data_IF_309533563598
#
_entry.id   IF_309533563598
#
_cell.length_a   1.000
_cell.length_b   1.000
_cell.length_c   1.000
_cell.angle_alpha   90.00
_cell.angle_beta   90.00
_cell.angle_gamma   90.00
#
_symmetry.space_group_name_H-M   'P 1'
#
loop_
_entity.id
_entity.type
_entity.pdbx_description
1 polymer ?
#
# COMPACT_ATOMS: atom_id res chain seq x y z
N UNK A 1 -17.40 -13.61 -30.29
CA UNK A 1 -16.99 -14.05 -28.79
C UNK A 1 -18.08 -14.76 -28.32
N UNK A 2 -18.03 -16.42 -28.03
CA UNK A 2 -19.13 -16.80 -27.26
C UNK A 2 -19.16 -16.80 -26.10
N UNK A 3 -19.89 -16.20 -25.37
CA UNK A 3 -19.82 -15.86 -23.44
C UNK A 3 -19.69 -17.75 -23.19
N UNK A 4 -18.95 -17.87 -23.02
CA UNK A 4 -18.75 -19.25 -21.44
C UNK A 4 -18.75 -18.81 -20.27
N UNK A 5 -19.65 -19.63 -19.67
CA UNK A 5 -20.07 -19.60 -18.42
C UNK A 5 -19.38 -18.10 -17.53
N UNK A 6 -18.22 -18.76 -16.97
CA UNK A 6 -17.64 -17.18 -16.47
C UNK A 6 -17.65 -15.88 -16.81
N UNK A 7 -18.31 -15.68 -18.34
CA UNK A 7 -18.21 -14.77 -18.98
C UNK A 7 -19.33 -13.70 -19.19
N UNK A 8 -20.69 -14.16 -18.39
CA UNK A 8 -22.19 -14.07 -17.98
C UNK A 8 -21.92 -12.31 -17.28
N UNK A 9 -20.91 -12.37 -16.74
CA UNK A 9 -20.67 -11.12 -16.39
C UNK A 9 -19.54 -10.06 -16.52
N UNK A 10 -19.63 -9.43 -17.80
CA UNK A 10 -19.04 -8.22 -17.84
C UNK A 10 -18.82 -7.49 -16.57
N UNK A 11 -17.61 -6.53 -16.08
CA UNK A 11 -18.16 -5.73 -15.50
C UNK A 11 -16.83 -4.71 -16.15
N UNK A 12 -17.55 -3.82 -16.07
CA UNK A 12 -16.69 -2.31 -16.61
C UNK A 12 -16.53 -1.57 -15.08
N UNK A 13 -14.84 -1.21 -14.95
CA UNK A 13 -14.47 -0.66 -13.91
C UNK A 13 -13.96 0.95 -14.01
N UNK A 14 -14.23 1.96 -13.92
CA UNK A 14 -13.34 2.92 -14.16
C UNK A 14 -12.73 3.36 -13.22
N UNK A 15 -11.09 3.25 -13.13
CA UNK A 15 -10.24 3.23 -12.21
C UNK A 15 -9.30 4.88 -12.35
N UNK A 16 -9.85 5.11 -11.24
CA UNK A 16 -9.04 6.42 -11.02
C UNK A 16 -7.51 6.44 -10.12
N UNK A 17 -7.69 5.45 -9.45
CA UNK A 17 -6.03 4.74 -8.71
C UNK A 17 -5.14 4.24 -9.52
N UNK A 18 -4.17 5.03 -10.30
CA UNK A 18 -3.42 4.35 -11.37
C UNK A 18 -2.65 3.12 -11.02
N UNK A 19 -2.43 2.14 -12.10
CA UNK A 19 -1.95 0.50 -11.52
C UNK A 19 -0.32 0.92 -11.37
N UNK A 20 0.17 0.13 -10.65
CA UNK A 20 1.33 0.27 -10.41
C UNK A 20 1.93 1.74 -10.20
N UNK A 21 1.54 1.76 -8.74
CA UNK A 21 1.75 3.21 -7.74
C UNK A 21 1.85 3.06 -6.79
N UNK A 22 2.51 2.14 -6.27
CA UNK A 22 2.32 1.58 -4.81
C UNK A 22 1.19 1.97 -3.79
N UNK A 23 0.01 2.03 -4.46
CA UNK A 23 -1.13 2.73 -3.23
C UNK A 23 -2.03 1.55 -3.32
N UNK A 24 -1.89 0.39 -3.33
CA UNK A 24 -2.90 -1.11 -3.29
C UNK A 24 -3.85 -1.03 -3.92
N UNK A 25 -4.13 -0.27 -4.95
CA UNK A 25 -5.46 -0.38 -5.79
C UNK A 25 -5.57 -1.50 -6.19
N UNK A 26 -5.03 -2.32 -6.96
CA UNK A 26 -5.82 -3.98 -7.23
C UNK A 26 -6.07 -4.64 -5.98
N UNK A 27 -5.33 -4.89 -4.92
CA UNK A 27 -5.83 -5.47 -3.71
C UNK A 27 -7.30 -4.58 -3.41
N UNK A 28 -6.98 -3.06 -2.56
CA UNK A 28 -8.49 -2.55 -2.76
C UNK A 28 -9.57 -3.20 -3.07
N UNK A 29 -9.10 -3.10 -5.03
CA UNK A 29 -10.47 -3.49 -5.57
C UNK A 29 -11.38 -5.00 -5.31
N UNK A 30 -9.76 -5.88 -5.25
CA UNK A 30 -10.36 -7.06 -4.96
C UNK A 30 -11.01 -7.53 -3.33
N UNK A 31 -10.56 -6.66 -2.44
CA UNK A 31 -11.05 -6.30 -1.08
C UNK A 31 -12.93 -6.19 -0.71
N UNK A 32 -12.80 -5.12 -1.86
CA UNK A 32 -13.87 -4.40 -1.53
C UNK A 32 -14.98 -5.30 -2.74
N UNK A 33 -14.39 -5.77 -3.82
CA UNK A 33 -15.55 -6.74 -4.37
C UNK A 33 -15.57 -7.79 -3.86
N UNK A 34 -14.75 -8.57 -2.83
CA UNK A 34 -15.23 -9.42 -1.98
C UNK A 34 -16.48 -8.84 -0.85
N UNK A 35 -16.37 -7.88 -0.74
CA UNK A 35 -17.57 -7.33 0.48
C UNK A 35 -18.35 -7.16 -0.72
N UNK A 36 -18.70 -6.88 -1.50
CA UNK A 36 -19.32 -6.18 -2.45
C UNK A 36 -20.66 -8.00 -2.70
N UNK A 37 -19.65 -8.91 -3.13
CA UNK A 37 -20.36 -10.48 -3.43
C UNK A 37 -20.59 -11.15 -2.12
N UNK A 38 -19.99 -10.81 -0.55
CA UNK A 38 -20.72 -10.91 0.25
C UNK A 38 -21.93 -10.60 0.90
N UNK A 39 -22.68 -9.27 0.19
CA UNK A 39 -23.25 -8.53 0.74
C UNK A 39 -24.93 -8.62 -0.31
N UNK A 40 -24.26 -8.39 -1.40
CA UNK A 40 -25.04 -8.80 -2.52
C UNK A 40 -25.97 -10.48 -2.48
N UNK A 41 -25.00 -11.24 -2.36
CA UNK A 41 -25.42 -12.80 -2.05
C UNK A 41 -26.15 -13.01 -0.89
N UNK A 42 -25.91 -12.33 0.20
CA UNK A 42 -26.04 -12.43 1.55
C UNK A 42 -25.65 -13.76 2.11
N UNK A 43 -24.17 -14.18 1.64
CA UNK A 43 -23.56 -14.95 2.00
C UNK A 43 -22.74 -14.87 3.31
N UNK A 44 -23.22 -13.92 4.22
CA UNK A 44 -23.12 -14.00 5.88
C UNK A 44 -21.63 -14.10 6.48
N UNK A 45 -20.47 -13.87 5.90
CA UNK A 45 -19.08 -14.03 6.24
C UNK A 45 -19.00 -13.17 7.01
N UNK A 46 -18.29 -13.59 8.03
CA UNK A 46 -17.85 -12.58 8.84
C UNK A 46 -16.42 -11.68 8.18
N UNK A 47 -15.78 -10.51 9.07
CA UNK A 47 -14.40 -9.81 8.37
C UNK A 47 -13.60 -10.86 8.56
N UNK A 48 -13.45 -11.81 9.25
CA UNK A 48 -12.43 -12.62 9.86
C UNK A 48 -12.18 -13.98 8.29
N UNK A 49 -13.51 -14.40 7.74
CA UNK A 49 -13.10 -15.13 7.22
C UNK A 49 -13.24 -14.46 5.39
N UNK A 50 -13.27 -13.34 5.08
CA UNK A 50 -13.64 -12.24 4.43
C UNK A 50 -11.72 -12.11 4.29
N UNK A 51 -11.23 -11.85 4.99
CA UNK A 51 -9.44 -11.48 5.42
C UNK A 51 -8.76 -12.93 4.86
N UNK A 52 -9.42 -14.11 5.43
CA UNK A 52 -8.93 -15.52 4.74
C UNK A 52 -8.77 -15.01 3.09
N UNK A 53 -10.73 -15.05 2.81
CA UNK A 53 -10.24 -15.60 1.47
C UNK A 53 -9.61 -13.96 0.73
N UNK A 54 -9.91 -12.72 1.33
CA UNK A 54 -8.57 -11.48 0.74
C UNK A 54 -7.28 -11.83 0.49
N UNK A 55 -6.66 -12.75 1.58
CA UNK A 55 -5.25 -13.39 1.53
C UNK A 55 -4.72 -14.34 0.48
N UNK A 56 -5.75 -14.97 0.07
CA UNK A 56 -5.52 -15.62 -1.50
C UNK A 56 -5.54 -14.91 -2.89
N UNK A 57 -6.25 -13.91 -2.61
CA UNK A 57 -6.03 -13.14 -3.89
C UNK A 57 -4.69 -12.26 -3.92
N UNK A 58 -4.02 -11.90 -3.10
CA UNK A 58 -2.72 -11.22 -2.92
C UNK A 58 -2.44 -10.60 -1.18
N UNK A 59 -0.95 -10.67 -0.62
CA UNK A 59 -0.83 -10.06 0.33
C UNK A 59 -1.19 -9.04 0.70
N UNK A 60 -1.43 -7.73 0.16
CA UNK A 60 -2.41 -6.56 0.51
C UNK A 60 -3.87 -6.72 0.69
N UNK A 61 -4.05 -8.09 0.26
CA UNK A 61 -5.58 -7.55 -0.04
C UNK A 61 -6.99 -7.94 1.25
N UNK A 62 -6.04 -8.22 2.26
CA UNK A 62 -6.85 -8.72 3.44
C UNK A 62 -6.49 -7.21 4.55
N UNK A 63 -5.51 -6.53 4.43
CA UNK A 63 -5.79 -5.24 4.77
C UNK A 63 -7.16 -4.35 4.37
N UNK A 64 -7.31 -4.41 3.53
CA UNK A 64 -8.78 -3.75 2.95
C UNK A 64 -9.76 -3.98 2.81
N UNK A 65 -9.84 -4.97 3.94
CA UNK A 65 -10.97 -5.99 4.35
C UNK A 65 -11.32 -5.30 5.62
N UNK A 66 -10.99 -4.38 6.68
CA UNK A 66 -10.69 -3.78 7.38
C UNK A 66 -10.98 -2.65 7.88
N UNK A 67 -9.45 -1.91 6.33
CA UNK A 67 -9.62 -0.93 5.97
C UNK A 67 -9.10 0.43 7.42
N UNK A 68 -8.13 -0.35 8.17
CA UNK A 68 -7.98 0.56 9.22
C UNK A 68 -6.59 0.78 9.22
N UNK A 69 -5.82 2.04 9.95
CA UNK A 69 -4.28 2.01 10.71
C UNK A 69 -4.14 0.51 11.05
N UNK A 70 -2.96 0.11 10.31
CA UNK A 70 -2.56 -1.30 11.13
C UNK A 70 -1.46 -1.49 11.03
N UNK A 71 -0.41 -2.09 11.39
CA UNK A 71 0.82 -2.47 11.46
C UNK A 71 1.11 -3.92 10.66
N UNK A 72 1.40 -4.12 9.90
CA UNK A 72 1.34 -5.71 8.71
C UNK A 72 2.73 -6.25 9.40
N UNK A 73 3.19 -7.49 9.37
CA UNK A 73 4.47 -7.91 9.63
C UNK A 73 4.02 -9.02 8.54
N UNK A 74 5.37 -9.91 8.52
CA UNK A 74 5.75 -10.99 7.41
C UNK A 74 5.55 -11.05 6.48
N UNK A 75 4.66 -11.56 5.63
CA UNK A 75 4.52 -10.75 4.14
C UNK A 75 3.61 -9.82 3.86
N UNK A 76 3.30 -9.27 4.74
CA UNK A 76 1.94 -8.19 4.85
C UNK A 76 0.53 -8.69 5.29
N UNK A 77 0.60 -9.90 5.80
CA UNK A 77 -0.65 -10.89 6.16
C UNK A 77 -1.04 -10.86 7.65
N UNK A 78 -0.31 -10.44 8.69
CA UNK A 78 -0.10 -10.38 9.93
C UNK A 78 -0.09 -9.29 10.19
N UNK A 79 -1.30 -8.69 11.10
CA UNK A 79 -1.99 -7.50 11.26
C UNK A 79 -1.82 -7.02 13.31
N UNK A 80 -1.55 -5.90 13.20
CA UNK A 80 -1.66 -5.51 14.68
C UNK A 80 -2.23 -4.13 14.84
N UNK A 81 -3.32 -4.01 15.49
CA UNK A 81 -4.24 -2.62 15.17
C UNK A 81 -3.21 -1.85 15.76
N UNK A 82 -3.28 -0.34 15.17
CA UNK A 82 -2.42 0.85 16.00
C UNK A 82 -3.40 1.87 16.18
N UNK A 83 -3.06 3.27 17.05
CA UNK A 83 -3.77 3.55 17.74
C UNK A 83 -2.77 5.15 16.75
N UNK A 84 -3.25 5.40 15.71
CA UNK A 84 -2.79 6.67 14.68
C UNK A 84 -3.61 7.63 13.70
N UNK A 85 -3.60 8.60 13.84
CA UNK A 85 -4.70 9.45 12.89
C UNK A 85 -3.64 10.29 12.31
N UNK A 86 -3.73 10.51 11.07
CA UNK A 86 -3.07 11.43 10.45
C UNK A 86 -4.09 13.14 10.41
N UNK A 87 -5.16 12.93 11.00
CA UNK A 87 -6.35 14.09 10.90
C UNK A 87 -5.57 15.44 10.89
N UNK A 88 -5.89 16.41 10.47
CA UNK A 88 -5.29 17.62 10.46
C UNK A 88 -4.28 17.75 9.39
N UNK A 89 -3.14 16.42 8.83
CA UNK A 89 -2.71 16.71 7.57
C UNK A 89 -3.00 16.71 6.65
N UNK A 90 -2.34 17.07 5.64
CA UNK A 90 -2.54 17.28 4.42
C UNK A 90 -2.22 16.34 3.32
N UNK A 91 -2.52 15.31 2.80
CA UNK A 91 -1.31 14.21 2.17
C UNK A 91 -1.34 14.61 0.21
N UNK A 92 0.03 14.91 -0.10
CA UNK A 92 -0.16 15.06 -1.53
C UNK A 92 0.19 13.63 -2.00
N UNK A 93 0.01 13.65 -2.97
CA UNK A 93 0.51 11.79 -4.30
C UNK A 93 1.11 13.06 -5.44
N UNK A 94 2.66 11.85 -5.55
CA UNK A 94 3.16 12.46 -6.60
C UNK A 94 3.67 11.64 -7.32
N UNK A 95 3.12 11.27 -8.48
CA UNK A 95 3.21 9.76 -9.28
C UNK A 95 4.05 10.66 -10.82
N UNK A 96 5.52 10.23 -11.12
CA UNK A 96 6.12 10.33 -12.33
C UNK A 96 5.40 9.66 -13.02
N UNK A 97 5.99 9.44 -14.31
CA UNK A 97 5.96 8.77 -15.62
C UNK A 97 6.87 7.73 -15.67
N UNK A 98 7.19 6.68 -14.19
CA UNK A 98 7.90 5.79 -14.32
C UNK A 98 7.64 4.83 -13.82
N UNK A 99 7.84 3.59 -14.48
CA UNK A 99 7.55 2.33 -13.75
C UNK A 99 8.49 1.67 -13.13
N UNK A 100 8.49 1.00 -11.92
CA UNK A 100 9.29 0.00 -11.46
C UNK A 100 8.70 -1.18 -10.54
N UNK A 101 9.51 -2.11 -11.55
CA UNK A 101 8.86 -3.39 -10.91
C UNK A 101 9.16 -3.95 -9.74
N UNK A 102 8.41 -4.71 -8.74
CA UNK A 102 8.43 -5.53 -7.71
C UNK A 102 9.57 -5.55 -7.71
N UNK A 103 9.89 -6.72 -8.50
CA UNK A 103 11.37 -7.69 -8.99
C UNK A 103 12.44 -6.77 -8.55
N UNK A 104 12.71 -5.41 -9.19
CA UNK A 104 13.62 -4.48 -9.75
C UNK A 104 14.05 -3.98 -7.90
N UNK A 105 12.79 -3.47 -7.34
CA UNK A 105 12.38 -3.23 -6.24
C UNK A 105 13.09 -4.04 -4.84
N UNK A 106 12.94 -5.27 -5.12
CA UNK A 106 13.45 -5.87 -4.07
C UNK A 106 14.92 -6.65 -4.42
N UNK A 107 15.61 -6.28 -5.95
CA UNK A 107 16.63 -7.40 -6.06
C UNK A 107 17.60 -6.20 -5.57
N UNK A 108 18.06 -5.11 -5.04
CA UNK A 108 19.36 -4.61 -4.12
C UNK A 108 19.05 -4.35 -2.97
N UNK A 109 17.59 -4.60 -2.20
CA UNK A 109 17.73 -4.93 -0.54
C UNK A 109 18.26 -5.83 -0.10
N UNK A 110 19.17 -4.71 0.76
CA UNK A 110 19.48 -5.57 2.29
C UNK A 110 19.21 -5.59 3.50
N UNK A 111 18.19 -6.73 3.66
CA UNK A 111 17.51 -6.51 5.15
C UNK A 111 18.48 -5.92 6.18
N UNK A 112 18.05 -5.58 7.10
CA UNK A 112 18.44 -5.08 8.23
C UNK A 112 17.67 -4.86 9.36
N UNK A 113 18.02 -4.82 10.51
CA UNK A 113 17.60 -4.25 11.85
C UNK A 113 16.89 -2.70 11.48
N UNK A 114 15.97 -2.10 11.08
CA UNK A 114 16.52 -0.39 11.79
C UNK A 114 16.59 -0.03 13.07
N UNK A 115 17.19 1.22 13.35
CA UNK A 115 17.05 1.62 14.32
C UNK A 115 16.07 1.25 15.25
N UNK A 116 15.09 2.07 14.68
CA UNK A 116 13.92 2.67 15.62
C UNK A 116 12.73 1.80 15.12
N UNK A 117 12.39 0.52 15.84
CA UNK A 117 11.40 -0.33 15.26
C UNK A 117 9.89 0.29 14.82
N UNK A 118 9.30 0.15 13.80
CA UNK A 118 8.76 0.86 13.11
C UNK A 118 7.24 1.41 13.66
N UNK A 119 6.88 0.00 14.89
CA UNK A 119 6.26 0.88 15.34
C UNK A 119 6.05 1.64 16.92
N UNK A 120 7.16 1.71 16.93
CA UNK A 120 7.77 2.42 18.27
C UNK A 120 7.83 4.10 17.29
N UNK A 121 8.42 4.31 16.40
CA UNK A 121 8.76 5.27 15.35
C UNK A 121 7.50 6.07 14.82
N UNK A 122 6.13 4.96 14.26
CA UNK A 122 5.04 5.92 14.23
C UNK A 122 4.41 6.53 15.34
N UNK A 123 4.23 6.70 16.34
CA UNK A 123 3.79 6.69 18.16
C UNK A 123 4.73 8.37 18.30
N UNK A 124 5.59 8.93 17.80
CA UNK A 124 6.68 9.99 17.50
C UNK A 124 5.41 11.07 16.47
N UNK A 125 6.26 12.25 17.12
CA UNK A 125 5.44 13.58 16.11
C UNK A 125 6.04 12.92 14.90
N UNK A 126 5.05 13.46 14.07
CA UNK A 126 5.36 13.55 12.35
C UNK A 126 6.90 14.24 11.97
N UNK A 127 6.55 14.96 12.50
CA UNK A 127 8.07 15.70 12.28
C UNK A 127 9.66 15.21 12.60
N UNK A 128 9.29 14.53 13.29
CA UNK A 128 10.64 13.06 13.74
C UNK A 128 10.52 12.26 12.42
N UNK A 129 9.57 11.71 11.95
CA UNK A 129 9.53 10.84 10.83
C UNK A 129 10.79 11.05 9.71
N UNK A 130 10.75 12.11 9.72
CA UNK A 130 11.78 12.06 8.39
C UNK A 130 13.30 11.29 8.68
N UNK A 131 13.49 11.09 9.71
CA UNK A 131 14.69 10.70 10.02
C UNK A 131 14.96 9.03 10.64
N UNK A 132 13.40 8.83 11.14
CA UNK A 132 13.56 7.41 11.90
C UNK A 132 12.19 6.46 11.10
N UNK A 133 11.62 7.03 10.35
CA UNK A 133 10.33 5.92 9.49
C UNK A 133 11.04 5.98 8.15
N UNK A 134 11.67 5.41 7.40
CA UNK A 134 12.42 5.06 6.45
C UNK A 134 11.75 3.61 5.47
N UNK A 135 11.32 3.78 4.07
CA UNK A 135 11.17 3.00 3.06
C UNK A 135 12.74 2.30 2.47
N UNK A 136 12.66 1.01 3.26
CA UNK A 136 13.92 0.33 2.54
C UNK A 136 14.59 0.60 1.06
N UNK A 137 13.30 0.30 0.47
CA UNK A 137 13.45 0.32 -1.36
C UNK A 137 13.48 1.29 -1.52
N UNK A 138 13.45 2.42 -1.05
CA UNK A 138 14.15 3.62 -1.25
C UNK A 138 15.75 3.84 -2.26
N UNK A 139 16.60 3.10 -0.77
CA UNK A 139 17.78 2.38 -1.32
C UNK A 139 18.20 1.73 -2.64
N UNK A 140 17.03 1.18 -3.09
CA UNK A 140 17.37 0.58 -4.31
C UNK A 140 16.89 1.03 -5.40
N UNK A 141 15.53 1.77 -5.21
CA UNK A 141 15.17 2.00 -6.42
C UNK A 141 15.75 3.75 -6.48
N UNK A 142 16.45 4.63 -5.47
CA UNK A 142 16.60 6.02 -6.22
C UNK A 142 17.96 5.78 -7.33
N UNK A 143 18.89 4.64 -6.97
CA UNK A 143 20.01 4.86 -7.90
C UNK A 143 19.42 4.47 -9.58
N UNK A 144 18.43 3.54 -9.38
CA UNK A 144 18.09 3.45 -10.98
C UNK A 144 17.03 3.77 -11.05
N UNK A 145 16.43 4.65 -10.58
CA UNK A 145 15.07 6.20 -10.83
C UNK A 145 15.08 7.34 -10.26
N UNK A 146 16.53 8.15 -10.67
CA UNK A 146 16.59 9.54 -9.51
C UNK A 146 16.17 10.34 -9.32
N UNK A 147 14.57 10.62 -10.63
CA UNK A 147 13.89 11.30 -10.51
C UNK A 147 12.54 10.96 -9.42
N UNK A 148 12.46 10.11 -8.74
CA UNK A 148 11.86 9.64 -7.99
C UNK A 148 12.43 10.24 -6.41
N UNK A 149 13.68 9.61 -6.33
CA UNK A 149 14.64 10.48 -4.87
C UNK A 149 14.55 12.19 -5.11
N UNK A 150 14.44 12.77 -6.47
CA UNK A 150 14.44 13.99 -6.88
C UNK A 150 13.60 14.80 -6.38
N UNK A 151 11.86 13.95 -6.67
CA UNK A 151 11.13 14.28 -6.22
C UNK A 151 10.62 14.24 -4.44
N UNK A 152 11.08 13.60 -4.09
CA UNK A 152 11.50 13.49 -2.55
C UNK A 152 12.34 14.69 -1.41
N UNK A 153 12.84 15.05 -2.51
CA UNK A 153 13.64 16.15 -2.25
C UNK A 153 12.92 17.14 -2.17
N UNK A 154 13.14 17.32 -3.25
CA UNK A 154 11.97 18.69 -3.51
C UNK A 154 10.86 18.65 -3.19
N UNK A 155 9.87 17.72 -2.62
CA UNK A 155 8.46 17.92 -1.54
C UNK A 155 9.26 18.73 -0.20
N UNK A 156 10.85 18.03 0.56
CA UNK A 156 10.81 18.00 1.37
C UNK A 156 11.53 20.36 1.25
N UNK A 157 11.73 19.77 0.20
CA UNK A 157 12.70 22.21 -0.48
C UNK A 157 11.22 22.82 -0.15
N UNK A 158 10.21 22.25 -0.42
CA UNK A 158 8.77 22.86 -0.62
C UNK A 158 8.32 22.82 1.00
N UNK A 159 9.16 22.52 1.74
CA UNK A 159 7.96 22.22 3.00
C UNK A 159 7.22 21.01 3.28
N UNK A 160 7.27 19.91 2.79
CA UNK A 160 6.59 18.72 3.52
C UNK A 160 7.12 18.34 4.64
N UNK A 161 6.66 17.98 5.70
CA UNK A 161 7.04 17.86 7.17
C UNK A 161 7.70 16.14 6.71
N UNK A 162 6.98 15.28 5.94
CA UNK A 162 7.46 14.04 5.90
C UNK A 162 7.00 13.97 4.04
N UNK A 163 8.09 13.07 3.60
CA UNK A 163 7.68 12.44 2.40
C UNK A 163 8.64 10.94 2.15
N UNK A 164 7.77 10.13 1.60
CA UNK A 164 8.19 8.99 1.20
C UNK A 164 8.07 8.50 0.00
N UNK A 165 8.76 7.30 -0.29
CA UNK A 165 7.82 6.77 -1.73
C UNK A 165 7.16 5.70 -1.10
N UNK A 166 6.32 4.66 -1.56
CA UNK A 166 5.03 4.30 -1.01
C UNK A 166 5.34 2.70 -1.92
N UNK A 167 5.17 1.91 -0.76
CA UNK A 167 5.61 0.65 -1.21
C UNK A 167 6.77 0.36 -2.01
N UNK A 168 6.99 -0.20 -2.79
CA UNK A 168 7.89 -0.70 -4.04
C UNK A 168 8.19 -0.17 -4.96
N UNK A 169 7.33 1.12 -5.28
CA UNK A 169 6.97 1.83 -6.49
C UNK A 169 6.21 2.12 -7.05
#
# INVERSE_FOLDING_TARGET
YGLVGSEMCIRDRYKHIPSGAGLGGGSSDAAFMLKLLNDHFQLELSEEQLEVYAATLGADCAFFIKNKPTYAEGIGNLFSPIELSLSGYQIMIVKPNVFVSTREAFSNIHPHRPEYPVKEAILRPVAEWKDILINDFEASVFPQHPVIGEIKRELYHQGAIYASMSGSG
#
